data_IF_586170881585
#
_entry.id   IF_586170881585
#
_cell.length_a   1.000
_cell.length_b   1.000
_cell.length_c   1.000
_cell.angle_alpha   90.00
_cell.angle_beta   90.00
_cell.angle_gamma   90.00
#
_symmetry.space_group_name_H-M   'P 1'
#
loop_
_entity.id
_entity.type
_entity.pdbx_description
1 polymer ?
#
# COMPACT_ATOMS: atom_id res chain seq x y z
N UNK A 1 -10.82 12.40 -6.02
CA UNK A 1 -12.48 12.09 -6.18
C UNK A 1 -12.40 10.62 -5.28
N UNK A 2 -12.72 10.71 -3.80
CA UNK A 2 -12.42 9.35 -3.05
C UNK A 2 -13.74 8.76 -3.28
N UNK A 3 -13.97 7.22 -2.98
CA UNK A 3 -15.01 6.48 -3.27
C UNK A 3 -15.50 6.82 -1.66
N UNK A 4 -16.80 7.61 -1.24
CA UNK A 4 -17.85 7.94 -0.18
C UNK A 4 -18.93 7.05 -1.05
N UNK A 5 -18.86 5.93 0.45
CA UNK A 5 -19.80 4.90 0.39
C UNK A 5 -21.07 5.69 1.76
N UNK A 6 -21.94 6.11 1.42
CA UNK A 6 -22.86 6.46 2.41
C UNK A 6 -23.70 4.89 2.83
N UNK A 7 -22.88 4.82 4.12
CA UNK A 7 -23.74 4.02 5.37
C UNK A 7 -24.00 4.67 6.18
N UNK A 8 -25.36 4.21 7.03
CA UNK A 8 -26.42 4.71 8.17
C UNK A 8 -25.66 5.86 9.20
N UNK A 9 -24.48 5.57 9.11
CA UNK A 9 -23.56 5.85 10.32
C UNK A 9 -22.56 7.13 10.06
N UNK A 10 -22.47 7.61 9.06
CA UNK A 10 -22.01 8.93 8.27
C UNK A 10 -20.57 8.59 7.14
N UNK A 11 -19.76 9.61 6.74
CA UNK A 11 -18.95 9.52 5.53
C UNK A 11 -18.19 8.94 6.02
N UNK A 12 -17.84 7.02 5.67
CA UNK A 12 -16.27 6.58 5.62
C UNK A 12 -15.58 6.38 4.05
N UNK A 13 -14.63 7.07 4.54
CA UNK A 13 -13.48 7.40 3.21
C UNK A 13 -12.42 6.09 3.51
N UNK A 14 -11.67 5.98 2.37
CA UNK A 14 -10.62 5.24 1.98
C UNK A 14 -9.53 5.64 3.24
N UNK A 15 -9.33 6.71 3.23
CA UNK A 15 -8.44 7.04 4.43
C UNK A 15 -8.08 6.86 5.61
N UNK A 16 -9.72 6.31 6.01
CA UNK A 16 -10.06 6.22 7.50
C UNK A 16 -9.25 4.46 7.33
N UNK A 17 -8.95 3.83 6.62
CA UNK A 17 -8.86 2.09 6.81
C UNK A 17 -7.46 2.28 6.14
N UNK A 18 -6.94 2.75 5.13
CA UNK A 18 -5.60 2.64 4.65
C UNK A 18 -4.64 2.87 5.35
N UNK A 19 -3.54 1.97 5.09
CA UNK A 19 -2.18 1.85 5.84
C UNK A 19 -1.33 3.87 5.64
N UNK A 20 -1.14 4.07 6.55
CA UNK A 20 -0.16 5.80 6.07
C UNK A 20 0.93 5.31 5.29
N UNK A 21 1.47 4.57 5.67
CA UNK A 21 2.99 4.52 5.19
C UNK A 21 3.12 2.78 4.45
N UNK A 22 2.39 2.57 3.16
CA UNK A 22 2.19 1.13 2.85
C UNK A 22 4.06 0.68 2.69
N UNK A 23 4.14 0.05 2.12
CA UNK A 23 5.43 -0.82 1.95
C UNK A 23 6.11 -0.42 0.74
N UNK A 24 7.15 0.19 0.68
CA UNK A 24 7.91 0.19 -1.20
C UNK A 24 9.31 -0.58 -1.05
N UNK A 25 9.49 -0.67 -2.34
CA UNK A 25 10.42 -1.24 -2.72
C UNK A 25 11.23 -0.65 -4.22
N UNK A 26 12.70 -0.42 -3.83
CA UNK A 26 13.05 -0.18 -5.33
C UNK A 26 12.44 -0.60 -7.01
N UNK A 27 12.19 -0.38 -7.90
CA UNK A 27 12.39 -0.99 -9.19
C UNK A 27 13.51 -1.65 -9.49
N UNK A 28 14.60 -1.33 -9.17
CA UNK A 28 15.94 -2.15 -9.28
C UNK A 28 16.21 -3.36 -8.08
N UNK A 29 15.40 -3.83 -7.29
CA UNK A 29 15.43 -4.41 -6.57
C UNK A 29 15.41 -5.86 -7.13
N UNK A 30 15.64 -6.92 -6.76
CA UNK A 30 15.49 -7.76 -7.15
C UNK A 30 14.05 -8.69 -6.04
N UNK A 31 13.82 -9.98 -6.97
CA UNK A 31 12.45 -10.83 -6.66
C UNK A 31 12.75 -11.10 -4.87
N UNK A 32 14.06 -11.49 -4.98
CA UNK A 32 14.16 -11.84 -3.38
C UNK A 32 14.07 -11.04 -2.33
N UNK A 33 14.62 -9.51 -2.29
CA UNK A 33 14.44 -8.77 -1.91
C UNK A 33 13.41 -8.50 -1.30
N UNK A 34 12.00 -8.11 -2.33
CA UNK A 34 11.07 -7.83 -2.82
C UNK A 34 10.03 -9.14 -1.64
N UNK A 35 10.58 -10.52 -1.65
CA UNK A 35 9.39 -11.60 -1.14
C UNK A 35 10.53 -12.00 0.32
N UNK A 36 11.62 -11.31 0.41
CA UNK A 36 11.68 -11.51 2.24
C UNK A 36 11.04 -10.41 2.84
N UNK A 37 10.91 -9.17 2.71
CA UNK A 37 10.24 -7.92 2.97
C UNK A 37 9.26 -7.73 2.82
N UNK A 38 8.43 -8.77 2.48
CA UNK A 38 7.29 -8.90 1.93
C UNK A 38 6.63 -9.99 3.46
N UNK A 39 7.58 -10.96 3.28
CA UNK A 39 7.63 -12.33 4.46
C UNK A 39 7.23 -11.29 5.81
N UNK A 40 8.79 -10.59 5.89
CA UNK A 40 8.87 -10.00 7.21
C UNK A 40 7.72 -9.52 7.91
N UNK A 41 7.09 -8.57 6.56
CA UNK A 41 6.00 -7.55 7.16
C UNK A 41 4.69 -8.07 7.26
N UNK A 42 4.69 -9.35 6.74
CA UNK A 42 3.15 -9.81 6.83
C UNK A 42 2.22 -9.46 5.98
N UNK A 43 2.99 -8.84 4.64
CA UNK A 43 1.89 -8.38 3.46
C UNK A 43 2.05 -9.19 2.47
N UNK A 44 0.75 -9.45 1.58
CA UNK A 44 0.71 -9.99 0.15
C UNK A 44 1.39 -9.19 -0.77
N UNK A 45 1.54 -7.65 -0.70
CA UNK A 45 1.74 -7.17 -2.03
C UNK A 45 2.78 -6.33 -1.45
N UNK A 46 3.59 -5.29 -2.26
CA UNK A 46 4.67 -4.23 -1.99
C UNK A 46 4.38 -3.53 -3.10
N UNK A 47 4.62 -2.05 -2.89
CA UNK A 47 4.67 -1.08 -3.71
C UNK A 47 5.68 -1.12 -4.18
N UNK A 48 6.34 -0.59 -5.82
CA UNK A 48 7.17 -0.40 -6.40
C UNK A 48 7.34 1.31 -6.64
N UNK A 49 8.63 1.74 -6.18
CA UNK A 49 9.39 3.16 -6.21
C UNK A 49 10.14 3.16 -7.57
N UNK A 50 9.47 4.29 -8.66
CA UNK A 50 10.34 4.39 -9.62
C UNK A 50 10.20 6.05 -10.03
N UNK A 51 11.28 6.79 -10.17
CA UNK A 51 11.52 7.95 -10.70
C UNK A 51 10.84 8.99 -9.37
N UNK A 52 10.22 8.90 -8.16
CA UNK A 52 9.61 9.16 -6.78
C UNK A 52 8.43 9.05 -7.03
N UNK A 53 8.06 8.45 -8.17
CA UNK A 53 6.53 7.90 -7.62
C UNK A 53 6.40 6.43 -7.79
N UNK A 54 5.21 6.02 -6.99
CA UNK A 54 4.81 5.05 -6.33
C UNK A 54 3.54 4.12 -6.88
#
# INVERSE_FOLDING_TARGET
MGLEVEGENGILTVKMFMSTNPLTISENATIREAAVKMAERGVGAIFVESDGKV
#
